data_IF_204127210234
#
_entry.id   IF_204127210234
#
_cell.length_a   1.000
_cell.length_b   1.000
_cell.length_c   1.000
_cell.angle_alpha   90.00
_cell.angle_beta   90.00
_cell.angle_gamma   90.00
#
_symmetry.space_group_name_H-M   'P 1'
#
loop_
_entity.id
_entity.type
_entity.pdbx_description
1 polymer ?
#
# COMPACT_ATOMS: atom_id res chain seq x y z
N UNK A 1 13.44 1.45 6.26
CA UNK A 1 12.03 0.94 7.19
C UNK A 1 12.11 -0.43 6.82
N UNK A 2 11.86 -1.34 7.76
CA UNK A 2 11.73 -2.82 6.76
C UNK A 2 10.39 -2.99 6.33
N UNK A 3 10.48 -3.63 5.35
CA UNK A 3 8.95 -3.67 4.26
C UNK A 3 8.21 -4.69 4.90
N UNK A 4 7.03 -4.17 5.68
CA UNK A 4 6.27 -4.86 6.12
C UNK A 4 4.98 -6.04 5.24
N UNK A 5 4.92 -4.90 4.16
CA UNK A 5 4.24 -5.21 2.94
C UNK A 5 4.13 -6.78 2.33
N UNK A 6 5.14 -7.03 2.26
CA UNK A 6 5.00 -8.76 1.51
C UNK A 6 4.73 -9.69 2.97
N UNK A 7 4.80 -9.76 3.87
CA UNK A 7 4.11 -10.20 4.92
C UNK A 7 2.80 -9.61 5.35
N UNK A 8 2.29 -8.45 5.01
CA UNK A 8 0.97 -8.16 5.69
C UNK A 8 -0.23 -8.84 3.99
N UNK A 9 0.64 -8.76 2.70
CA UNK A 9 -0.33 -9.67 1.67
C UNK A 9 -0.08 -11.00 1.83
N UNK A 10 0.76 -12.06 2.52
CA UNK A 10 0.79 -13.42 2.58
C UNK A 10 -0.22 -13.43 4.03
N UNK A 11 -0.49 -12.44 4.86
CA UNK A 11 -1.46 -12.70 6.12
C UNK A 11 -2.68 -12.15 5.65
N UNK A 12 -3.19 -11.46 4.68
CA UNK A 12 -4.26 -11.20 3.81
C UNK A 12 -4.91 -12.40 2.93
N UNK A 13 -3.90 -13.18 2.64
CA UNK A 13 -3.85 -14.57 1.75
C UNK A 13 -4.51 -15.49 2.88
N UNK A 14 -3.76 -15.49 3.94
CA UNK A 14 -4.19 -16.87 4.99
C UNK A 14 -5.29 -16.89 5.62
N UNK A 15 -5.64 -15.19 5.70
CA UNK A 15 -6.96 -15.00 6.85
C UNK A 15 -8.11 -13.91 6.26
N UNK A 16 -8.06 -14.19 4.86
CA UNK A 16 -9.12 -13.24 4.55
C UNK A 16 -10.60 -13.20 4.56
N UNK A 17 -10.95 -13.45 5.66
CA UNK A 17 -12.25 -13.64 6.71
C UNK A 17 -12.44 -12.58 7.64
N UNK A 18 -11.29 -12.04 7.92
CA UNK A 18 -10.65 -11.02 8.63
C UNK A 18 -10.86 -9.73 7.85
N UNK A 19 -10.55 -9.64 6.83
CA UNK A 19 -10.62 -8.43 6.00
C UNK A 19 -11.84 -8.19 4.88
N UNK A 20 -12.28 -6.87 4.50
CA UNK A 20 -13.27 -6.83 3.77
C UNK A 20 -12.72 -7.69 2.74
N UNK A 21 -14.26 -8.04 2.41
CA UNK A 21 -14.22 -9.22 0.92
C UNK A 21 -13.51 -8.45 -0.52
N UNK A 22 -13.83 -6.90 -0.57
CA UNK A 22 -13.31 -6.41 -1.80
C UNK A 22 -12.18 -5.64 -1.57
N UNK A 23 -11.18 -5.92 -2.24
CA UNK A 23 -9.67 -5.31 -2.21
C UNK A 23 -9.74 -3.67 -2.43
N UNK A 24 -10.63 -3.39 -2.75
CA UNK A 24 -11.42 -1.37 -3.12
C UNK A 24 -11.66 -1.24 -1.59
N UNK A 25 -11.70 -1.53 -0.30
CA UNK A 25 -12.59 -1.26 1.09
C UNK A 25 -11.69 -1.40 1.91
N UNK A 26 -10.05 -1.56 1.39
CA UNK A 26 -9.18 -1.21 2.37
C UNK A 26 -7.90 -1.06 1.67
N UNK A 27 -7.17 -0.03 2.21
CA UNK A 27 -5.56 -0.18 2.12
C UNK A 27 -4.75 -0.28 3.32
N UNK A 28 -3.52 -0.66 3.28
CA UNK A 28 -2.32 -1.04 3.85
C UNK A 28 -1.31 0.42 3.39
N UNK A 29 -0.42 0.73 4.69
CA UNK A 29 0.27 1.87 4.35
C UNK A 29 2.05 1.52 3.66
N UNK A 30 1.59 0.01 4.23
CA UNK A 30 2.89 -0.88 3.44
C UNK A 30 4.09 -1.15 4.85
N UNK A 31 3.47 -0.55 6.02
CA UNK A 31 4.56 -0.68 7.27
C UNK A 31 3.48 -1.09 8.80
N UNK A 32 2.54 -0.73 8.85
CA UNK A 32 1.87 -1.34 9.91
C UNK A 32 0.05 -0.87 9.53
N UNK A 33 -0.03 0.02 9.26
CA UNK A 33 -1.74 0.84 9.61
C UNK A 33 -2.52 0.35 8.37
N UNK A 34 -3.78 -0.14 8.43
CA UNK A 34 -4.69 -0.85 7.71
C UNK A 34 -5.83 0.46 7.87
N UNK A 35 -6.11 0.87 6.77
CA UNK A 35 -7.51 1.69 6.84
C UNK A 35 -8.43 1.16 5.84
N UNK A 36 -9.86 0.56 6.36
CA UNK A 36 -10.45 0.54 5.84
C UNK A 36 -12.01 0.94 5.93
N UNK A 37 -12.94 1.11 4.76
CA UNK A 37 -14.01 1.52 5.09
C UNK A 37 -15.30 0.47 5.69
N UNK A 38 -14.99 -0.64 6.20
CA UNK A 38 -15.63 -1.94 6.77
C UNK A 38 -14.70 -1.99 8.01
N UNK A 39 -15.43 -2.47 9.62
CA UNK A 39 -14.85 -2.78 10.34
C UNK A 39 -14.38 -4.15 9.93
N UNK A 40 -12.89 -4.06 10.35
CA UNK A 40 -12.52 -5.88 10.66
C UNK A 40 -12.93 -6.84 11.62
N UNK A 41 -12.95 -7.69 11.35
CA UNK A 41 -13.42 -9.01 12.26
C UNK A 41 -12.94 -9.59 12.97
N UNK A 42 -12.35 -8.25 14.13
CA UNK A 42 -11.21 -8.32 15.06
C UNK A 42 -12.16 -8.43 16.44
N UNK A 43 -12.05 -9.60 17.03
CA UNK A 43 -12.95 -9.86 18.17
C UNK A 43 -11.89 -9.00 19.37
N UNK A 44 -12.17 -8.04 20.17
CA UNK A 44 -12.44 -7.66 21.24
C UNK A 44 -11.03 -6.85 21.29
N UNK A 45 -11.27 -6.24 19.46
CA UNK A 45 -9.99 -5.15 19.32
C UNK A 45 -8.95 -5.29 19.14
N UNK A 46 -8.66 -6.48 19.58
CA UNK A 46 -7.49 -7.26 19.36
C UNK A 46 -7.07 -8.55 18.86
N UNK A 47 -6.69 -9.22 17.83
CA UNK A 47 -6.03 -9.78 17.26
C UNK A 47 -4.89 -10.75 16.99
N UNK A 48 -4.54 -12.20 17.28
CA UNK A 48 -3.28 -12.29 17.35
C UNK A 48 -3.43 -13.33 16.08
N UNK A 49 -2.70 -13.58 14.96
CA UNK A 49 -2.83 -14.38 13.94
C UNK A 49 -1.62 -14.89 13.59
N UNK A 50 -0.82 -16.21 13.22
CA UNK A 50 0.03 -16.72 13.03
C UNK A 50 -0.41 -17.28 11.19
N UNK A 51 0.49 -17.26 10.60
CA UNK A 51 0.48 -17.34 9.20
C UNK A 51 2.01 -18.04 8.42
N UNK A 52 2.05 -18.97 7.48
CA UNK A 52 3.13 -19.46 6.92
C UNK A 52 3.73 -18.19 5.92
N UNK A 53 5.36 -18.30 6.02
CA UNK A 53 5.96 -17.29 5.31
C UNK A 53 6.82 -18.52 4.06
N UNK A 54 6.90 -18.12 2.91
CA UNK A 54 8.19 -18.07 2.39
C UNK A 54 9.95 -18.32 2.65
N UNK A 55 10.52 -19.43 2.64
CA UNK A 55 11.69 -19.79 3.25
C UNK A 55 12.41 -18.95 2.75
N UNK A 56 13.47 -17.99 3.14
CA UNK A 56 14.52 -17.90 2.63
C UNK A 56 15.29 -18.92 1.33
N UNK A 57 15.40 -17.93 0.15
CA UNK A 57 16.23 -18.94 -0.86
C UNK A 57 17.44 -19.90 -0.94
N UNK A 58 18.05 -19.98 0.31
CA UNK A 58 18.96 -20.17 0.90
C UNK A 58 18.95 -21.75 2.05
N UNK A 59 17.54 -21.45 2.22
CA UNK A 59 16.60 -22.23 3.39
C UNK A 59 15.92 -23.73 3.06
N UNK A 60 16.65 -24.33 1.41
CA UNK A 60 15.59 -25.43 0.58
C UNK A 60 15.61 -26.76 1.78
N UNK A 61 16.34 -26.49 3.75
CA UNK A 61 15.80 -27.98 4.14
C UNK A 61 15.41 -27.88 5.21
N UNK A 62 13.99 -26.89 5.45
CA UNK A 62 13.86 -27.11 6.23
C UNK A 62 11.88 -28.20 5.96
N UNK A 63 11.35 -28.51 7.23
CA UNK A 63 10.53 -29.80 7.24
C UNK A 63 9.69 -28.81 7.33
N UNK A 64 9.34 -27.92 7.64
CA UNK A 64 7.85 -26.94 8.03
C UNK A 64 8.43 -25.58 7.23
N UNK A 65 7.32 -25.11 6.55
CA UNK A 65 7.48 -23.36 6.28
C UNK A 65 7.71 -23.07 7.75
N UNK A 66 8.66 -21.73 7.83
CA UNK A 66 8.88 -20.97 8.65
C UNK A 66 6.95 -19.90 8.78
N UNK A 67 7.39 -20.05 10.32
CA UNK A 67 5.61 -19.18 10.81
C UNK A 67 6.24 -17.59 11.06
N UNK A 68 5.23 -16.48 10.71
CA UNK A 68 5.03 -15.18 11.29
C UNK A 68 4.05 -15.09 11.57
N UNK A 69 3.81 -14.60 12.70
CA UNK A 69 2.84 -13.75 13.93
C UNK A 69 2.47 -12.54 13.49
N UNK A 70 1.14 -12.05 13.11
CA UNK A 70 1.07 -10.31 13.66
C UNK A 70 -0.30 -10.20 14.42
N UNK A 71 -0.43 -9.34 15.06
CA UNK A 71 -1.08 -8.63 15.97
C UNK A 71 -1.99 -7.31 15.45
N UNK A 72 -3.15 -7.76 15.14
CA UNK A 72 -4.38 -7.01 14.50
C UNK A 72 -4.58 -5.84 15.46
N UNK A 73 -4.51 -4.75 16.13
CA UNK A 73 -5.47 -3.74 16.94
C UNK A 73 -5.76 -3.16 15.98
N UNK A 74 -7.75 -2.81 16.84
CA UNK A 74 -8.52 -1.98 16.69
C UNK A 74 -7.69 -0.78 16.79
N UNK A 75 -7.96 0.58 16.18
CA UNK A 75 -7.91 1.76 16.43
C UNK A 75 -9.42 2.43 16.29
N UNK A 76 -9.90 3.92 16.60
CA UNK A 76 -10.40 4.52 16.41
C UNK A 76 -11.19 4.71 15.05
N UNK A 77 -12.59 5.09 15.05
CA UNK A 77 -13.09 5.24 13.36
C UNK A 77 -12.20 7.14 12.63
N UNK A 78 -11.95 7.10 11.88
CA UNK A 78 -11.33 8.22 10.99
C UNK A 78 -12.44 9.17 10.42
N UNK A 79 -12.82 10.46 11.14
CA UNK A 79 -13.28 11.59 10.34
C UNK A 79 -12.94 12.22 9.66
N UNK A 80 -13.72 11.93 7.82
CA UNK A 80 -12.82 12.17 6.52
C UNK A 80 -12.55 13.55 6.91
N UNK A 81 -13.57 14.53 7.77
CA UNK A 81 -13.68 16.31 7.71
C UNK A 81 -12.60 16.31 8.36
N UNK A 82 -11.71 15.62 9.59
CA UNK A 82 -10.85 15.64 10.10
C UNK A 82 -9.57 16.47 9.17
N UNK A 83 -9.80 15.92 7.59
CA UNK A 83 -8.52 16.33 6.26
C UNK A 83 -8.63 18.34 6.25
N UNK A 84 -9.69 18.64 6.83
CA UNK A 84 -9.70 20.61 7.05
C UNK A 84 -9.72 21.12 8.55
N UNK A 85 -8.55 20.03 9.24
CA UNK A 85 -8.56 20.03 10.67
C UNK A 85 -7.62 21.37 11.05
N UNK A 86 -7.39 22.35 11.64
CA UNK A 86 -6.50 23.45 12.17
C UNK A 86 -5.44 22.57 12.50
N UNK A 87 -5.47 21.64 13.04
CA UNK A 87 -4.31 20.89 13.81
C UNK A 87 -3.59 20.25 12.80
N UNK A 88 -2.44 20.64 12.19
CA UNK A 88 -2.01 20.26 10.73
C UNK A 88 -0.84 18.90 11.11
N UNK A 89 -0.99 18.21 12.18
CA UNK A 89 -0.62 16.97 12.64
C UNK A 89 -1.90 15.69 12.01
N UNK A 90 -2.90 16.05 12.49
CA UNK A 90 -4.11 15.45 12.11
C UNK A 90 -4.69 15.30 10.56
N UNK A 91 -4.22 16.61 10.02
CA UNK A 91 -4.30 17.10 8.49
C UNK A 91 -3.31 16.27 7.61
N UNK A 92 -2.37 16.37 7.97
CA UNK A 92 -1.11 15.75 7.13
C UNK A 92 -1.38 14.13 7.21
N UNK A 93 -1.80 13.46 8.32
CA UNK A 93 -2.26 11.54 8.43
C UNK A 93 -3.44 11.81 7.40
N UNK A 94 -4.57 12.69 7.35
CA UNK A 94 -5.47 12.40 6.77
C UNK A 94 -5.30 12.77 4.95
N UNK A 95 -4.36 13.58 5.19
CA UNK A 95 -3.83 13.73 3.02
C UNK A 95 -2.80 12.46 3.25
N UNK A 96 -2.06 12.07 4.07
CA UNK A 96 -1.29 10.58 3.90
C UNK A 96 -1.74 9.00 3.59
N UNK A 97 -3.21 9.28 4.56
CA UNK A 97 -4.39 8.02 4.21
C UNK A 97 -4.86 8.36 2.96
N UNK A 98 -5.10 9.44 2.39
CA UNK A 98 -6.04 9.74 0.98
C UNK A 98 -5.17 9.28 -0.38
N UNK A 99 -3.97 9.72 -0.10
CA UNK A 99 -2.53 9.82 -0.91
C UNK A 99 -2.49 7.77 -1.52
N UNK A 100 -2.17 7.27 -0.07
CA UNK A 100 -2.50 5.81 -0.04
C UNK A 100 -3.60 5.03 -1.14
N UNK A 101 -5.31 5.44 -0.53
CA UNK A 101 -6.56 5.30 -1.56
C UNK A 101 -6.04 5.83 -3.02
N UNK A 102 -5.57 6.70 -3.40
CA UNK A 102 -5.53 7.19 -4.57
C UNK A 102 -4.18 6.10 -5.16
N UNK A 103 -3.77 5.41 -4.70
CA UNK A 103 -2.29 5.26 -5.11
C UNK A 103 -2.73 3.32 -5.18
N UNK A 104 -3.92 3.07 -4.36
CA UNK A 104 -3.77 1.51 -3.98
C UNK A 104 -4.25 0.93 -5.32
N UNK A 105 -4.59 0.99 -6.38
CA UNK A 105 -4.83 0.36 -7.46
C UNK A 105 -3.47 -0.32 -7.84
N UNK A 106 -2.30 0.67 -8.11
CA UNK A 106 -1.21 0.67 -8.44
C UNK A 106 -0.04 -0.36 -7.45
N UNK A 107 -0.67 -0.10 -5.97
CA UNK A 107 0.38 -0.76 -4.66
C UNK A 107 0.10 -2.10 -4.69
N UNK A 108 -1.07 -1.89 -4.93
CA UNK A 108 -1.79 -3.52 -3.93
C UNK A 108 -1.38 -5.03 -5.00
N UNK A 109 -0.09 -5.45 -4.40
CA UNK A 109 0.09 -6.71 -5.68
C UNK A 109 -0.65 -7.90 -6.51
N UNK A 110 -1.83 -7.59 -5.22
CA UNK A 110 -3.15 -8.74 -5.39
C UNK A 110 -4.05 -8.27 -7.27
N UNK A 111 -3.62 -7.29 -7.44
CA UNK A 111 -4.42 -6.31 -8.74
C UNK A 111 -3.21 -6.52 -9.78
N UNK A 112 -3.99 -6.88 -10.98
CA UNK A 112 -3.50 -7.07 -12.36
C UNK A 112 -2.48 -6.17 -12.47
N UNK A 113 -2.72 -4.80 -12.38
CA UNK A 113 -1.95 -3.23 -13.13
C UNK A 113 -0.66 -3.37 -12.42
N UNK A 114 -0.92 -3.73 -10.54
CA UNK A 114 0.51 -3.10 -9.87
C UNK A 114 1.94 -3.65 -10.07
N UNK A 115 1.89 -4.69 -11.29
CA UNK A 115 3.31 -5.36 -11.26
C UNK A 115 3.22 -4.15 -12.82
N UNK A 116 3.11 -3.29 -13.40
CA UNK A 116 2.87 -2.67 -14.08
C UNK A 116 3.90 -1.14 -13.58
N UNK A 117 3.34 -0.96 -12.38
CA UNK A 117 3.99 0.20 -11.76
C UNK A 117 5.09 -0.13 -10.73
N UNK A 118 6.24 0.55 -10.19
CA UNK A 118 7.27 0.99 -9.63
C UNK A 118 6.60 2.46 -8.72
N UNK A 119 6.58 2.29 -7.32
CA UNK A 119 6.76 3.16 -6.14
C UNK A 119 7.48 3.69 -5.84
N UNK A 120 7.37 4.68 -5.66
CA UNK A 120 9.12 5.66 -4.61
C UNK A 120 7.93 7.05 -4.29
N UNK A 121 7.74 6.74 -2.74
CA UNK A 121 7.07 7.90 -2.25
C UNK A 121 5.57 7.77 -2.63
N UNK A 122 5.20 9.13 -3.13
CA UNK A 122 4.00 9.01 -4.23
C UNK A 122 4.29 9.51 -5.77
N UNK A 123 5.31 9.01 -6.22
CA UNK A 123 5.57 8.89 -7.57
C UNK A 123 5.46 7.79 -7.72
N UNK A 124 4.63 7.14 -8.44
CA UNK A 124 4.17 6.23 -9.48
C UNK A 124 5.11 6.27 -10.93
N UNK A 125 6.14 5.36 -11.47
CA UNK A 125 6.38 4.77 -12.69
C UNK A 125 6.23 3.67 -13.35
N UNK A 126 5.71 4.04 -14.63
CA UNK A 126 5.17 2.67 -15.42
C UNK A 126 6.56 1.98 -15.66
N UNK A 127 6.22 0.41 -15.69
CA UNK A 127 7.20 -0.27 -16.26
C UNK A 127 7.17 -0.27 -17.59
N UNK A 128 7.98 0.15 -18.30
CA UNK A 128 8.04 -0.08 -19.99
C UNK A 128 7.86 -1.56 -20.25
N UNK A 129 7.14 -2.24 -21.08
CA UNK A 129 6.80 -3.39 -21.30
C UNK A 129 6.81 -3.79 -22.63
N UNK A 130 6.32 -2.43 -23.35
CA UNK A 130 5.96 -2.46 -25.36
C UNK A 130 7.21 -1.12 -26.14
N UNK A 131 7.83 -2.06 -27.10
CA UNK A 131 8.79 -0.94 -27.76
C UNK A 131 8.07 0.37 -28.11
N UNK A 132 6.97 0.93 -28.01
CA UNK A 132 5.90 2.38 -28.18
C UNK A 132 6.50 2.60 -26.84
N UNK A 133 6.12 2.08 -25.54
CA UNK A 133 6.21 2.10 -24.03
C UNK A 133 8.08 2.86 -23.81
N UNK A 134 8.81 2.03 -24.36
CA UNK A 134 10.28 2.49 -24.21
C UNK A 134 10.89 3.35 -25.23
N UNK A 135 10.08 3.75 -26.22
CA UNK A 135 10.71 4.83 -26.96
C UNK A 135 10.20 6.08 -26.45
N UNK A 136 8.79 5.94 -26.07
CA UNK A 136 8.18 7.17 -25.15
C UNK A 136 8.35 7.72 -24.31
N UNK A 137 9.25 7.01 -23.07
CA UNK A 137 8.56 6.66 -21.55
C UNK A 137 9.77 6.76 -21.27
N UNK A 138 11.12 6.59 -21.95
CA UNK A 138 12.60 6.21 -21.33
C UNK A 138 13.20 6.66 -22.48
N UNK A 139 13.94 7.31 -21.19
CA UNK A 139 15.76 8.29 -21.66
C UNK A 139 16.94 7.36 -21.54
N UNK A 140 17.85 6.77 -22.18
CA UNK A 140 18.83 6.35 -22.11
C UNK A 140 19.81 7.25 -22.01
N UNK A 141 20.26 7.50 -20.44
CA UNK A 141 21.33 8.19 -20.18
C UNK A 141 22.85 8.13 -20.33
N UNK A 142 23.03 6.90 -20.41
CA UNK A 142 24.48 6.19 -20.61
C UNK A 142 24.55 4.83 -19.47
N UNK A 143 26.13 4.20 -19.62
CA UNK A 143 26.17 3.17 -18.44
C UNK A 143 25.46 2.15 -18.19
N UNK A 144 24.23 1.61 -18.87
CA UNK A 144 23.03 0.71 -18.86
C UNK A 144 22.17 2.04 -17.65
N UNK A 145 22.03 3.11 -17.70
CA UNK A 145 21.54 4.19 -16.84
C UNK A 145 20.06 4.71 -17.52
N UNK A 146 18.70 4.59 -17.13
CA UNK A 146 17.76 5.34 -17.87
C UNK A 146 16.76 6.28 -17.03
N UNK A 147 16.01 6.79 -17.67
CA UNK A 147 15.32 7.66 -16.57
C UNK A 147 14.23 7.50 -17.41
N UNK A 148 13.05 7.42 -16.33
CA UNK A 148 11.94 6.66 -16.78
C UNK A 148 10.44 7.73 -16.42
N UNK A 149 9.54 8.23 -17.39
CA UNK A 149 8.78 8.86 -17.09
C UNK A 149 7.59 8.18 -16.33
N UNK A 150 7.58 9.48 -15.15
CA UNK A 150 6.57 8.83 -13.92
C UNK A 150 5.09 10.12 -13.95
N UNK A 151 4.15 9.36 -12.89
CA UNK A 151 3.11 10.41 -12.40
C UNK A 151 3.33 10.87 -11.09
N UNK A 152 3.26 11.76 -10.52
CA UNK A 152 3.43 12.09 -9.21
C UNK A 152 1.43 12.01 -9.05
N UNK A 153 1.53 11.28 -7.42
CA UNK A 153 -0.04 11.74 -7.32
C UNK A 153 0.02 12.34 -5.92
N UNK A 154 -0.24 13.01 -5.12
CA UNK A 154 -0.76 13.88 -4.38
C UNK A 154 -2.36 14.82 -3.94
N UNK A 155 -2.48 14.26 -3.15
CA UNK A 155 -3.60 15.23 -2.17
C UNK A 155 -3.75 16.56 -1.54
N UNK A 156 -3.92 17.38 -1.56
CA UNK A 156 -4.00 18.80 -1.30
C UNK A 156 -5.56 19.01 -0.64
N UNK A 157 -5.08 19.72 0.31
CA UNK A 157 -6.41 20.53 0.73
C UNK A 157 -5.43 22.00 0.57
N UNK A 158 -6.43 22.94 -0.30
CA UNK A 158 -6.16 24.15 -0.31
C UNK A 158 -6.79 25.36 0.18
N UNK A 159 -8.08 24.91 0.42
CA UNK A 159 -9.31 25.59 1.36
C UNK A 159 -10.17 24.58 2.55
N UNK A 160 -10.74 25.32 3.26
CA UNK A 160 -11.57 24.75 3.87
C UNK A 160 -12.72 23.64 3.92
N UNK A 161 -12.75 23.90 2.28
CA UNK A 161 -13.50 22.35 1.69
C UNK A 161 -13.43 21.90 0.44
N UNK A 162 -11.71 22.13 0.06
CA UNK A 162 -11.78 21.56 -1.16
C UNK A 162 -10.97 20.66 -1.10
N UNK A 163 -10.80 19.72 -1.78
CA UNK A 163 -9.86 18.74 -1.89
C UNK A 163 -9.39 18.49 -3.36
N UNK A 164 -7.70 18.66 -4.10
CA UNK A 164 -6.97 18.50 -5.32
C UNK A 164 -6.32 16.97 -5.05
N UNK A 165 -6.52 16.76 -6.19
CA UNK A 165 -5.33 15.38 -6.60
C UNK A 165 -4.65 16.18 -7.71
N UNK A 166 -3.18 16.21 -7.35
CA UNK A 166 -2.16 16.45 -8.01
C UNK A 166 -1.01 15.60 -8.90
#
# INVERSE_FOLDING_TARGET
REKAEPLFWSLYQHHRRIFPHSLRSFVFDGVATIYSLERLNVHDGKMMLEFPVDPPAAATRQRFPPKASATITAVPYIVIDDVFSHDESIRAKMVEMLDLILSQEMRCPLRQNASRFITHGRSLYKVPTTEDEMRLCVKKIGMGEEVWTGLHLAVKADSPDQLFVN
#
